data_IF_751353856843
#
_entry.id   IF_751353856843
#
_cell.length_a   1.000
_cell.length_b   1.000
_cell.length_c   1.000
_cell.angle_alpha   90.00
_cell.angle_beta   90.00
_cell.angle_gamma   90.00
#
_symmetry.space_group_name_H-M   'P 1'
#
loop_
_entity.id
_entity.type
_entity.pdbx_description
1 polymer ?
#
# COMPACT_ATOMS: atom_id res chain seq x y z
N UNK A 1 13.32 12.54 14.68
CA UNK A 1 12.40 13.89 14.90
C UNK A 1 10.86 14.08 14.23
N UNK A 2 10.09 14.08 15.55
CA UNK A 2 9.15 14.35 14.43
C UNK A 2 8.21 15.96 14.47
N UNK A 3 7.41 16.59 13.59
CA UNK A 3 6.94 17.49 13.30
C UNK A 3 5.35 17.55 13.67
N UNK A 4 4.77 18.45 14.65
CA UNK A 4 3.52 18.64 14.64
C UNK A 4 3.30 20.10 14.02
N UNK A 5 2.07 19.07 12.98
CA UNK A 5 1.60 20.35 11.86
C UNK A 5 0.36 21.46 12.69
N UNK A 6 0.06 22.32 11.97
CA UNK A 6 -0.74 22.81 12.45
C UNK A 6 -2.48 22.62 12.75
N UNK A 7 -2.63 21.65 12.03
CA UNK A 7 -3.89 20.85 12.21
C UNK A 7 -3.89 19.63 12.94
N UNK A 8 -2.98 19.09 13.48
CA UNK A 8 -2.43 18.82 14.77
C UNK A 8 -2.02 16.90 14.28
N UNK A 9 -1.81 17.30 12.99
CA UNK A 9 -0.88 15.98 12.64
C UNK A 9 -0.01 16.05 13.35
N UNK A 10 1.32 14.63 13.40
CA UNK A 10 2.64 14.68 13.32
C UNK A 10 3.23 13.89 12.16
N UNK A 11 4.25 14.42 11.68
CA UNK A 11 5.08 14.28 10.35
C UNK A 11 6.34 13.54 11.25
N UNK A 12 6.63 12.46 10.37
CA UNK A 12 8.13 11.69 10.85
C UNK A 12 8.48 12.27 10.25
N UNK A 13 9.55 12.39 10.17
CA UNK A 13 10.77 12.79 8.42
C UNK A 13 11.25 11.37 8.69
N UNK A 14 11.18 10.45 7.69
CA UNK A 14 11.92 8.72 7.69
C UNK A 14 13.23 9.05 7.09
N UNK A 15 14.07 8.45 8.14
CA UNK A 15 15.72 9.04 7.57
C UNK A 15 16.25 7.64 6.57
N UNK A 16 16.08 8.38 5.50
CA UNK A 16 16.40 7.56 4.45
C UNK A 16 17.81 8.09 4.30
N UNK A 17 18.86 7.09 3.97
CA UNK A 17 19.94 6.93 3.89
C UNK A 17 20.49 7.23 2.45
N UNK A 18 21.05 8.38 2.91
CA UNK A 18 21.08 9.70 1.50
C UNK A 18 22.43 8.52 0.48
N UNK A 19 22.55 7.56 0.70
CA UNK A 19 23.10 6.80 -0.56
C UNK A 19 22.58 5.69 -1.14
N UNK A 20 21.22 5.89 -0.96
CA UNK A 20 20.22 4.49 -1.49
C UNK A 20 19.75 5.14 -2.99
N UNK A 21 20.27 4.55 -3.99
CA UNK A 21 19.97 4.86 -5.19
C UNK A 21 19.12 4.04 -5.80
N UNK A 22 17.65 4.98 -6.56
CA UNK A 22 16.93 3.91 -6.89
C UNK A 22 17.18 2.54 -7.19
N UNK A 23 18.47 2.55 -8.07
CA UNK A 23 19.17 1.44 -8.45
C UNK A 23 19.45 -0.08 -7.43
N UNK A 24 19.46 0.83 -6.26
CA UNK A 24 19.73 -0.63 -5.03
C UNK A 24 18.07 -1.62 -4.85
N UNK A 25 17.17 -0.90 -5.22
CA UNK A 25 15.40 -1.16 -4.74
C UNK A 25 15.44 -1.77 -6.22
N UNK A 26 15.45 -2.74 -6.32
CA UNK A 26 15.32 -3.61 -7.84
C UNK A 26 13.79 -3.32 -8.09
N UNK A 27 13.20 -3.97 -9.18
CA UNK A 27 12.01 -4.19 -9.49
C UNK A 27 10.58 -4.29 -9.08
N UNK A 28 10.37 -3.57 -8.03
CA UNK A 28 9.38 -3.50 -6.96
C UNK A 28 8.12 -3.36 -7.55
N UNK A 29 7.84 -2.33 -8.39
CA UNK A 29 6.53 -2.18 -9.49
C UNK A 29 5.98 -3.29 -10.17
N UNK A 30 7.15 -4.26 -10.61
CA UNK A 30 6.82 -5.82 -11.67
C UNK A 30 6.32 -6.81 -10.29
N UNK A 31 6.71 -6.27 -8.98
CA UNK A 31 5.86 -7.78 -8.05
C UNK A 31 5.06 -6.98 -7.01
N UNK A 32 5.12 -5.84 -7.46
CA UNK A 32 3.53 -5.18 -6.91
C UNK A 32 2.38 -5.54 -7.85
N UNK A 33 2.22 -4.90 -8.67
CA UNK A 33 1.93 -5.58 -10.25
C UNK A 33 1.37 -6.48 -10.34
N UNK A 34 1.71 -7.77 -10.23
CA UNK A 34 1.54 -9.14 -10.20
C UNK A 34 1.08 -9.67 -8.77
N UNK A 35 1.19 -9.23 -7.42
CA UNK A 35 0.57 -9.26 -6.72
C UNK A 35 -0.88 -8.63 -7.09
N UNK A 36 -0.66 -7.38 -7.53
CA UNK A 36 -2.20 -6.57 -7.45
C UNK A 36 -3.37 -8.11 -8.70
N UNK A 37 -2.74 -8.07 -9.44
CA UNK A 37 -3.42 -8.71 -10.94
C UNK A 37 -4.29 -10.14 -10.15
N UNK A 38 -3.36 -10.81 -8.89
CA UNK A 38 -3.59 -11.65 -8.29
C UNK A 38 -4.63 -11.64 -7.32
N UNK A 39 -5.02 -10.50 -6.80
CA UNK A 39 -5.69 -10.15 -5.61
C UNK A 39 -6.95 -9.57 -6.54
N UNK A 40 -7.25 -9.02 -7.99
CA UNK A 40 -8.01 -8.67 -8.59
C UNK A 40 -8.75 -9.81 -9.36
N UNK A 41 -8.18 -10.82 -9.55
CA UNK A 41 -8.51 -12.14 -9.78
C UNK A 41 -9.26 -12.80 -8.80
N UNK A 42 -8.79 -12.87 -7.61
CA UNK A 42 -8.95 -13.43 -6.42
C UNK A 42 -10.79 -12.80 -6.24
N UNK A 43 -10.79 -11.40 -5.98
CA UNK A 43 -11.49 -10.38 -5.73
C UNK A 43 -13.02 -10.59 -6.61
N UNK A 44 -12.78 -10.56 -7.72
CA UNK A 44 -13.48 -10.65 -8.69
C UNK A 44 -14.45 -12.25 -8.14
N UNK A 45 -14.14 -12.97 -8.03
CA UNK A 45 -14.24 -14.28 -7.36
C UNK A 45 -14.90 -14.39 -5.46
N UNK A 46 -14.65 -13.14 -4.92
CA UNK A 46 -14.95 -13.47 -3.32
C UNK A 46 -16.23 -12.36 -3.20
N UNK A 47 -16.87 -12.66 -2.08
CA UNK A 47 -17.54 -11.42 -1.74
C UNK A 47 -16.83 -10.17 -0.92
N UNK A 48 -15.47 -10.19 -0.45
CA UNK A 48 -14.77 -9.68 -0.53
C UNK A 48 -14.73 -8.02 -1.44
N UNK A 49 -14.95 -8.14 -2.71
CA UNK A 49 -15.04 -7.08 -3.48
C UNK A 49 -15.42 -5.98 -3.27
N UNK A 50 -16.98 -5.95 -2.55
CA UNK A 50 -17.65 -4.58 -1.88
C UNK A 50 -16.79 -3.70 -0.78
N UNK A 51 -16.22 -4.54 -0.21
CA UNK A 51 -15.58 -4.19 1.19
C UNK A 51 -14.22 -3.61 0.62
N UNK A 52 -13.72 -4.28 -0.48
CA UNK A 52 -12.38 -3.57 -1.46
C UNK A 52 -12.52 -1.97 -1.67
N UNK A 53 -13.67 -2.36 -1.99
CA UNK A 53 -14.22 -1.08 -3.44
C UNK A 53 -14.52 0.68 -2.08
N UNK A 54 -15.15 0.05 -1.32
CA UNK A 54 -15.47 0.79 -0.65
C UNK A 54 -14.45 1.16 0.33
N UNK A 55 -13.50 0.60 0.76
CA UNK A 55 -12.02 0.51 1.65
C UNK A 55 -11.52 1.57 0.90
N UNK A 56 -11.12 1.31 -0.51
CA UNK A 56 -10.63 2.09 -1.43
C UNK A 56 -10.71 3.49 -1.53
N UNK A 57 -12.19 3.86 -1.67
CA UNK A 57 -12.78 5.10 -1.83
C UNK A 57 -13.28 5.73 -0.37
N UNK A 58 -12.96 5.33 0.28
CA UNK A 58 -12.51 6.30 1.83
C UNK A 58 -11.35 6.11 2.17
N UNK A 59 -9.97 6.06 1.79
CA UNK A 59 -8.64 6.05 1.88
C UNK A 59 -8.52 6.99 0.75
N UNK A 60 -8.79 7.24 -0.38
CA UNK A 60 -9.40 8.41 -1.51
C UNK A 60 -9.79 9.88 -0.39
N UNK A 61 -11.03 9.58 -0.25
CA UNK A 61 -11.43 10.97 0.16
C UNK A 61 -10.74 11.52 1.60
N UNK A 62 -9.95 10.40 2.42
CA UNK A 62 -9.26 11.33 3.26
C UNK A 62 -7.73 11.63 2.84
N UNK A 63 -7.93 11.70 1.41
CA UNK A 63 -6.67 11.93 1.25
C UNK A 63 -5.38 11.23 1.46
N UNK A 64 -5.48 9.48 1.83
CA UNK A 64 -4.46 8.96 1.84
C UNK A 64 -4.21 8.32 0.82
N UNK A 65 -4.49 8.19 -0.13
CA UNK A 65 -4.07 7.66 -1.44
C UNK A 65 -4.85 9.05 -2.36
N UNK A 66 -3.62 8.97 -3.92
CA UNK A 66 -4.42 9.70 -4.94
C UNK A 66 -3.72 8.57 -6.35
N UNK A 67 -5.01 8.62 -7.43
CA UNK A 67 -4.41 8.33 -8.53
C UNK A 67 -3.06 8.62 -8.76
N UNK A 68 -1.93 7.30 -9.27
CA UNK A 68 -0.59 8.21 -9.70
C UNK A 68 -0.64 8.40 -11.03
N UNK A 69 0.03 8.97 -11.43
CA UNK A 69 0.59 9.63 -12.88
C UNK A 69 1.27 8.70 -13.93
N UNK A 70 1.68 7.16 -13.41
CA UNK A 70 2.67 6.22 -13.99
C UNK A 70 3.80 6.52 -13.73
N UNK A 71 4.32 6.71 -12.69
CA UNK A 71 5.65 7.12 -12.65
C UNK A 71 6.15 5.94 -12.67
N UNK A 72 7.59 6.15 -13.82
CA UNK A 72 8.48 4.67 -13.60
C UNK A 72 9.61 5.18 -11.92
N UNK A 73 9.63 6.29 -11.64
CA UNK A 73 10.44 6.39 -10.52
C UNK A 73 9.46 6.44 -9.42
N UNK A 74 9.95 5.10 -8.42
CA UNK A 74 9.01 4.95 -7.13
C UNK A 74 9.10 3.75 -6.71
N UNK A 75 8.67 3.54 -5.73
CA UNK A 75 9.00 2.34 -5.04
C UNK A 75 7.24 1.89 -4.58
N UNK A 76 7.09 0.78 -5.03
CA UNK A 76 5.78 0.02 -4.76
C UNK A 76 5.69 -1.46 -4.15
N UNK A 77 4.83 -1.06 -3.15
CA UNK A 77 4.16 -2.23 -2.33
C UNK A 77 3.13 -2.93 -2.54
N UNK A 78 3.23 -4.35 -2.33
CA UNK A 78 1.94 -4.81 -2.60
C UNK A 78 1.31 -4.49 -1.74
N UNK A 79 0.51 -4.97 -1.68
CA UNK A 79 -0.45 -4.90 -0.84
C UNK A 79 -1.91 -5.75 -0.70
N UNK A 80 -2.47 -6.35 0.69
CA UNK A 80 -3.65 -7.51 0.79
C UNK A 80 -4.51 -6.88 1.46
N UNK A 81 -5.58 -7.53 1.60
CA UNK A 81 -7.03 -7.14 2.28
C UNK A 81 -7.56 -8.86 3.65
N UNK A 82 -7.39 -8.27 4.45
CA UNK A 82 -8.02 -9.40 5.37
C UNK A 82 -9.23 -9.25 5.84
N UNK A 83 -10.07 -9.77 5.36
CA UNK A 83 -11.98 -9.93 6.67
C UNK A 83 -11.81 -10.33 7.75
N UNK A 84 -11.64 -9.31 8.50
CA UNK A 84 -12.04 -10.07 10.06
C UNK A 84 -13.34 -10.07 10.19
N UNK A 85 -13.60 -11.24 10.48
CA UNK A 85 -15.05 -11.81 10.78
C UNK A 85 -15.08 -11.32 12.35
N UNK A 86 -15.80 -10.66 12.99
CA UNK A 86 -15.99 -10.80 14.38
C UNK A 86 -17.74 -10.82 14.67
N UNK A 87 -17.94 -11.19 16.08
CA UNK A 87 -19.19 -11.63 16.17
C UNK A 87 -20.59 -10.44 15.96
N UNK A 88 -20.21 -8.88 15.59
CA UNK A 88 -20.63 -8.35 15.14
C UNK A 88 -20.31 -7.19 14.30
N UNK A 89 -19.52 -7.34 13.32
CA UNK A 89 -18.99 -6.57 12.20
C UNK A 89 -17.95 -7.55 11.32
N UNK A 90 -18.23 -7.29 9.92
CA UNK A 90 -17.41 -8.01 9.18
C UNK A 90 -15.99 -6.70 8.73
N UNK A 91 -15.02 -6.61 9.10
CA UNK A 91 -14.34 -5.59 8.89
C UNK A 91 -13.26 -5.93 7.78
N UNK A 92 -13.13 -5.17 6.86
CA UNK A 92 -11.68 -5.36 5.80
C UNK A 92 -10.78 -4.49 6.39
N UNK A 93 -9.23 -4.95 6.27
CA UNK A 93 -8.30 -4.45 6.80
C UNK A 93 -7.24 -4.75 5.94
N UNK A 94 -6.44 -3.16 5.07
CA UNK A 94 -5.71 -3.59 3.56
C UNK A 94 -4.60 -3.45 4.59
N UNK A 95 -3.58 -4.07 4.25
CA UNK A 95 -2.12 -4.47 4.82
C UNK A 95 -0.93 -3.73 3.44
N UNK A 96 -0.73 -2.82 3.56
CA UNK A 96 0.73 -2.28 3.07
C UNK A 96 2.00 -3.09 2.88
N UNK A 97 2.58 -3.85 2.46
CA UNK A 97 3.48 -4.93 2.76
C UNK A 97 5.17 -4.32 2.16
N UNK A 98 5.74 -2.90 3.33
CA UNK A 98 6.70 -2.52 3.25
C UNK A 98 8.38 -3.38 3.10
N UNK A 99 7.78 -4.49 3.58
CA UNK A 99 9.20 -5.53 3.88
C UNK A 99 9.26 -6.14 2.67
N UNK A 100 8.26 -6.28 1.32
CA UNK A 100 8.21 -7.30 0.56
C UNK A 100 9.85 -6.88 -0.24
N UNK A 101 10.61 -7.96 -0.46
CA UNK A 101 11.65 -8.69 -1.12
C UNK A 101 11.35 -8.11 -2.40
N UNK A 102 12.51 -7.01 -3.38
CA UNK A 102 12.67 -6.62 -4.85
C UNK A 102 12.97 -7.63 -5.25
N UNK A 103 13.51 -7.64 -6.93
CA UNK A 103 14.39 -8.05 -7.37
C UNK A 103 15.94 -8.27 -6.80
N UNK A 104 16.25 -7.55 -6.12
CA UNK A 104 17.79 -7.35 -5.66
C UNK A 104 17.43 -7.79 -4.41
N UNK A 105 16.63 -8.73 -3.87
CA UNK A 105 16.40 -9.13 -2.33
C UNK A 105 16.41 -8.67 -1.42
N UNK A 106 16.16 -6.97 -1.63
CA UNK A 106 16.32 -6.22 -0.43
C UNK A 106 14.70 -5.15 -0.53
N UNK A 107 14.11 -5.63 0.92
CA UNK A 107 12.80 -3.87 1.01
C UNK A 107 13.27 -3.09 0.80
#
# INVERSE_FOLDING_TARGET
>A
MYEKQRDGKYVVSMPLKPELPETILGNSKMIASKRLDQLWACLQRSTMKAHYSDFLNEYESLHHMKEDSKSETGYYFPHHGILQLDNKTTKLCVIFNASAKTTSGNP
#
